data_IF_935453436372
#
_entry.id   IF_935453436372
#
_cell.length_a   1.000
_cell.length_b   1.000
_cell.length_c   1.000
_cell.angle_alpha   90.00
_cell.angle_beta   90.00
_cell.angle_gamma   90.00
#
_symmetry.space_group_name_H-M   'P 1'
#
loop_
_entity.id
_entity.type
_entity.pdbx_description
1 polymer ?
#
# COMPACT_ATOMS: atom_id res chain seq x y z
N UNK A 1 -12.76 -4.88 -0.34
CA UNK A 1 -11.84 -3.43 0.51
C UNK A 1 -12.84 -2.61 -0.56
N UNK A 2 -13.07 -1.32 -0.02
CA UNK A 2 -13.77 -0.39 -0.68
C UNK A 2 -12.68 0.56 -1.52
N UNK A 3 -13.18 1.39 -2.18
CA UNK A 3 -11.56 2.41 -2.67
C UNK A 3 -11.30 3.30 -1.76
N UNK A 4 -11.67 4.56 -0.86
CA UNK A 4 -11.50 4.85 0.18
C UNK A 4 -10.95 3.86 1.54
N UNK A 5 -10.94 2.32 1.68
CA UNK A 5 -9.91 2.07 2.43
C UNK A 5 -8.58 1.62 1.69
N UNK A 6 -8.80 1.26 0.23
CA UNK A 6 -7.45 0.92 -0.27
C UNK A 6 -6.34 1.92 0.23
N UNK A 7 -7.01 3.12 -0.98
CA UNK A 7 -6.31 4.71 -0.57
C UNK A 7 -5.68 4.79 1.25
N UNK A 8 -6.28 4.71 1.86
CA UNK A 8 -6.05 4.66 3.51
C UNK A 8 -4.67 4.00 3.29
N UNK A 9 -4.80 2.36 2.83
CA UNK A 9 -4.28 1.36 3.36
C UNK A 9 -2.67 1.56 2.78
N UNK A 10 -3.11 2.21 1.33
CA UNK A 10 -1.81 2.79 0.36
C UNK A 10 -1.28 3.60 0.70
N UNK A 11 -2.08 4.55 1.17
CA UNK A 11 -1.14 5.47 2.38
C UNK A 11 -0.22 5.69 3.42
N UNK A 12 -1.01 4.37 4.38
CA UNK A 12 -0.37 4.14 5.19
C UNK A 12 0.72 3.18 4.93
N UNK A 13 0.91 2.32 3.78
CA UNK A 13 2.05 1.44 3.78
C UNK A 13 2.83 2.26 2.82
N UNK A 14 2.67 3.44 1.87
CA UNK A 14 3.74 4.45 1.29
C UNK A 14 4.72 5.09 2.37
N UNK A 15 3.68 5.04 3.65
CA UNK A 15 4.25 6.00 4.85
C UNK A 15 5.17 4.96 5.86
N UNK A 16 5.57 3.54 5.71
CA UNK A 16 6.16 2.38 6.48
C UNK A 16 7.54 3.19 5.55
N UNK A 17 8.77 2.97 6.37
CA UNK A 17 9.84 3.20 5.97
C UNK A 17 10.84 2.09 5.53
N UNK A 18 9.57 0.20 5.70
CA UNK A 18 9.98 -0.47 4.99
C UNK A 18 9.81 -0.74 4.01
N UNK A 19 8.74 -0.09 3.32
CA UNK A 19 8.21 0.51 1.95
C UNK A 19 9.00 1.32 1.33
N UNK A 20 9.45 2.12 2.27
CA UNK A 20 9.95 3.17 1.81
C UNK A 20 11.23 3.33 0.57
N UNK A 21 12.05 2.08 0.85
CA UNK A 21 12.93 1.64 -0.41
C UNK A 21 11.98 0.83 -1.65
N UNK A 22 10.78 1.28 -1.59
CA UNK A 22 10.34 0.49 -2.55
C UNK A 22 9.39 1.46 -3.28
N UNK A 23 9.27 3.15 -2.73
CA UNK A 23 8.97 4.36 -3.58
C UNK A 23 9.88 4.70 -4.90
N UNK A 24 9.20 4.72 -5.71
CA UNK A 24 9.73 4.98 -7.01
C UNK A 24 10.57 6.06 -7.00
N UNK A 25 12.10 6.07 -7.28
CA UNK A 25 12.80 7.48 -7.20
C UNK A 25 12.35 8.52 -7.86
N UNK A 26 12.26 9.52 -7.51
CA UNK A 26 11.45 10.79 -7.64
C UNK A 26 9.83 10.94 -7.96
N UNK A 27 9.02 10.21 -7.19
CA UNK A 27 8.19 10.15 -7.34
C UNK A 27 7.65 10.84 -6.19
N UNK A 28 6.81 11.66 -6.71
CA UNK A 28 5.73 12.44 -5.23
C UNK A 28 5.29 11.00 -4.29
N UNK A 29 5.15 11.51 -2.86
CA UNK A 29 4.15 10.75 -1.72
C UNK A 29 2.69 9.80 -2.14
N UNK A 30 2.30 11.09 -3.18
CA UNK A 30 0.79 11.08 -3.69
C UNK A 30 0.63 9.61 -4.85
N UNK A 31 2.24 9.82 -5.46
CA UNK A 31 2.15 8.63 -6.67
C UNK A 31 2.35 7.35 -6.47
N UNK A 32 3.12 7.29 -5.29
CA UNK A 32 3.45 6.06 -4.40
C UNK A 32 2.05 5.06 -4.15
N UNK A 33 1.40 5.98 -3.27
CA UNK A 33 0.00 5.90 -2.70
C UNK A 33 -0.61 5.24 -3.67
N UNK A 34 -1.37 5.79 -4.87
CA UNK A 34 -1.99 5.45 -5.83
C UNK A 34 -0.77 4.25 -6.59
N UNK A 35 0.05 3.87 -6.55
CA UNK A 35 0.79 3.03 -7.09
C UNK A 35 0.42 1.55 -6.75
N UNK A 36 0.42 1.88 -5.04
CA UNK A 36 0.38 0.58 -3.33
C UNK A 36 -1.23 0.61 -3.89
N UNK A 37 -2.09 1.28 -3.87
CA UNK A 37 -3.79 0.88 -4.39
C UNK A 37 -4.12 0.18 -5.58
N UNK A 38 -3.02 0.89 -6.61
CA UNK A 38 -3.43 0.03 -7.96
C UNK A 38 -2.98 -1.73 -7.72
N UNK A 39 -1.47 -1.75 -7.05
CA UNK A 39 -1.12 -2.87 -6.69
C UNK A 39 -2.01 -3.43 -5.80
N UNK A 40 -2.73 -3.10 -4.81
CA UNK A 40 -3.79 -3.59 -3.88
C UNK A 40 -5.17 -4.39 -4.77
N UNK A 41 -4.94 -4.01 -5.84
CA UNK A 41 -6.20 -4.34 -6.95
C UNK A 41 -5.62 -5.54 -7.53
N UNK A 42 -4.28 -6.13 -7.72
CA UNK A 42 -3.72 -7.16 -8.29
C UNK A 42 -3.63 -8.22 -7.19
N UNK A 43 -3.93 -9.16 -7.56
CA UNK A 43 -4.11 -10.79 -6.84
C UNK A 43 -2.83 -10.39 -6.33
N UNK A 44 -1.71 -11.29 -7.46
CA UNK A 44 0.05 -11.24 -6.97
C UNK A 44 0.61 -10.31 -6.84
N UNK A 45 0.36 -8.74 -6.22
CA UNK A 45 0.99 -7.86 -5.76
C UNK A 45 0.00 -7.82 -4.44
N UNK A 46 -1.21 -7.79 -3.97
CA UNK A 46 -1.91 -7.58 -2.73
C UNK A 46 -1.02 -9.03 -1.69
N UNK A 47 -0.97 -10.27 -2.30
CA UNK A 47 0.20 -10.97 -1.79
C UNK A 47 1.20 -10.56 -0.83
N UNK A 48 1.93 -9.65 -1.40
CA UNK A 48 3.24 -9.08 -0.86
C UNK A 48 3.00 -8.00 0.12
N UNK A 49 1.96 -7.28 -0.04
CA UNK A 49 1.42 -6.24 0.87
C UNK A 49 0.62 -7.10 1.78
N UNK A 50 0.11 -8.17 2.36
CA UNK A 50 -0.37 -9.00 3.05
C UNK A 50 0.29 -8.38 4.19
N UNK A 51 1.23 -8.99 4.76
CA UNK A 51 2.37 -8.78 5.88
C UNK A 51 2.42 -7.36 6.34
N UNK A 52 2.46 -6.67 5.85
CA UNK A 52 2.71 -4.70 6.09
C UNK A 52 0.78 -4.43 6.22
N UNK A 53 0.19 -4.64 5.17
CA UNK A 53 -1.21 -4.28 5.62
C UNK A 53 -1.80 -5.10 7.37
N UNK A 54 -1.03 -6.10 7.46
CA UNK A 54 -1.18 -6.54 9.35
C UNK A 54 -0.82 -5.83 10.30
N UNK A 55 0.40 -4.93 9.58
CA UNK A 55 1.18 -4.36 10.84
C UNK A 55 0.31 -2.71 10.63
N UNK A 56 -0.23 -2.56 9.38
CA UNK A 56 -1.19 -0.79 9.43
C UNK A 56 -2.32 -1.17 10.25
N UNK A 57 -2.74 -2.37 10.25
CA UNK A 57 -4.05 -2.82 11.28
C UNK A 57 -4.72 -3.19 10.54
N UNK A 58 -4.87 -3.32 9.63
CA UNK A 58 -6.08 -4.12 8.61
C UNK A 58 -6.47 -5.62 8.43
N UNK A 59 -7.22 -5.61 9.60
CA UNK A 59 -7.55 -7.16 9.59
C UNK A 59 -8.66 -7.41 8.54
N UNK A 60 -7.96 -8.76 7.80
CA UNK A 60 -9.52 -9.07 6.86
C UNK A 60 -10.15 -9.48 7.71
N UNK A 61 -11.36 -9.07 7.88
CA UNK A 61 -12.30 -9.73 8.66
C UNK A 61 -13.30 -10.84 8.09
#
# INVERSE_FOLDING_TARGET
MTDKQRLMFAKKLASLPELGSYAPIGASADDFVNKIADELLDPTKSDFYKPFLEVVGFKLV
#
